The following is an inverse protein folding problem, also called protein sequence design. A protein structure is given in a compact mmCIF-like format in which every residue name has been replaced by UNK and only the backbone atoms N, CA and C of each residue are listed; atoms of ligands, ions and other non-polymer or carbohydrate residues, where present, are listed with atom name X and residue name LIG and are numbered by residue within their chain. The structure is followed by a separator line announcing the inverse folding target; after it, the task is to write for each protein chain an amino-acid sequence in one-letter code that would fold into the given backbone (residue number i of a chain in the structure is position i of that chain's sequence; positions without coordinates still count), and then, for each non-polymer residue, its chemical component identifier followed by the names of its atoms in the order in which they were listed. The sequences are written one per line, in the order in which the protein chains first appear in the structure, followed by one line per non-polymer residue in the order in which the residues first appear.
data_IF_584499921375
#
_entry.id   IF_584499921375
#
_cell.length_a   1.000
_cell.length_b   1.000
_cell.length_c   1.000
_cell.angle_alpha   90.00
_cell.angle_beta   90.00
_cell.angle_gamma   90.00
#
_symmetry.space_group_name_H-M   'P 1'
#
loop_
_entity.id
_entity.type
_entity.pdbx_description
1 polymer ?
#
# COMPACT_ATOMS: atom_id res chain seq x y z
N UNK A 1 -24.29 4.72 -3.43
CA UNK A 1 -23.96 3.80 -3.71
C UNK A 1 -21.99 4.44 -3.25
N UNK A 2 -21.33 3.99 -2.56
CA UNK A 2 -20.07 4.91 -2.92
C UNK A 2 -19.25 3.86 -3.41
N UNK A 3 -18.22 4.22 -4.04
CA UNK A 3 -17.17 3.57 -4.65
C UNK A 3 -16.05 3.16 -3.53
N UNK A 4 -15.14 1.87 -3.49
CA UNK A 4 -14.42 1.02 -2.97
C UNK A 4 -13.16 1.25 -4.04
N UNK A 5 -12.25 1.19 -3.25
CA UNK A 5 -10.43 0.84 -4.13
C UNK A 5 -9.73 -0.34 -3.24
N UNK A 6 -9.16 -1.31 -3.60
CA UNK A 6 -8.96 -2.65 -3.68
C UNK A 6 -6.98 -1.93 -3.49
N UNK A 7 -6.63 -1.30 -2.38
CA UNK A 7 -5.25 -1.14 -2.43
C UNK A 7 -4.49 -1.99 -2.29
N UNK A 8 -3.47 -2.62 -3.43
CA UNK A 8 -2.42 -3.28 -2.54
C UNK A 8 -1.07 -2.93 -2.63
N UNK A 9 0.24 -2.96 -2.02
CA UNK A 9 0.92 -3.01 -1.49
C UNK A 9 2.37 -3.72 -1.38
N UNK A 10 3.11 -4.12 -2.03
CA UNK A 10 4.48 -4.24 -1.44
C UNK A 10 6.09 -3.83 -1.54
N UNK A 11 6.72 -3.40 -1.43
CA UNK A 11 7.80 -2.97 -0.96
C UNK A 11 8.92 -3.46 -0.49
N UNK A 12 10.15 -2.71 -0.61
CA UNK A 12 11.00 -3.01 0.60
C UNK A 12 11.68 -1.80 0.92
N UNK A 13 12.12 -1.78 2.48
CA UNK A 13 12.61 -0.58 2.75
C UNK A 13 14.02 -0.28 3.27
N UNK A 14 14.78 0.67 3.50
CA UNK A 14 15.92 0.71 3.66
C UNK A 14 16.62 -0.38 5.27
N UNK A 15 17.42 -1.27 5.25
CA UNK A 15 17.84 -1.71 6.72
C UNK A 15 17.95 -0.66 8.21
N UNK A 16 18.06 0.95 7.52
CA UNK A 16 18.35 1.62 8.41
C UNK A 16 17.48 3.08 8.51
N UNK A 17 16.37 2.57 7.92
CA UNK A 17 14.86 3.09 7.84
C UNK A 17 15.20 3.77 9.35
N UNK A 18 14.63 5.45 9.61
CA UNK A 18 14.92 6.42 10.46
C UNK A 18 14.28 6.15 11.39
N UNK A 19 14.14 6.15 13.01
CA UNK A 19 13.37 5.98 13.93
C UNK A 19 12.00 6.20 13.36
N UNK A 20 11.73 7.58 13.66
CA UNK A 20 10.65 8.73 13.45
C UNK A 20 9.72 8.03 12.12
N UNK A 21 10.17 7.56 11.43
CA UNK A 21 9.56 7.38 9.64
C UNK A 21 9.05 5.38 10.48
N UNK A 22 9.83 4.65 11.12
CA UNK A 22 9.62 3.56 11.30
C UNK A 22 8.58 3.25 12.16
N UNK A 23 8.51 4.58 13.00
CA UNK A 23 7.19 4.69 14.41
C UNK A 23 5.80 5.03 13.70
N UNK A 24 6.11 6.07 12.75
CA UNK A 24 5.22 6.38 11.83
C UNK A 24 4.68 5.26 11.17
N UNK A 25 5.20 4.98 10.54
CA UNK A 25 4.88 3.58 9.49
C UNK A 25 4.36 2.33 10.41
N UNK A 26 4.59 1.95 11.74
CA UNK A 26 4.19 1.07 12.71
C UNK A 26 2.74 1.57 12.98
N UNK A 27 2.46 2.91 13.27
CA UNK A 27 1.31 3.77 13.65
C UNK A 27 0.11 3.15 12.79
N UNK A 28 0.76 3.67 11.30
CA UNK A 28 0.03 3.97 9.86
C UNK A 28 -0.90 2.39 9.99
N UNK A 29 -0.01 1.07 10.42
CA UNK A 29 -0.12 -0.31 10.29
C UNK A 29 -0.95 -0.96 11.36
N UNK A 30 -1.43 0.02 12.57
CA UNK A 30 -2.22 -0.35 13.87
C UNK A 30 -1.30 -0.84 14.85
N UNK A 31 0.09 -1.19 14.56
CA UNK A 31 1.16 -1.43 15.58
C UNK A 31 1.78 -0.92 16.40
N UNK A 32 1.38 0.48 16.58
CA UNK A 32 1.87 1.51 17.55
C UNK A 32 1.13 2.55 18.03
N UNK A 33 1.44 3.17 19.10
CA UNK A 33 0.70 4.58 19.41
C UNK A 33 1.33 5.69 17.97
N UNK A 34 -0.15 7.34 18.00
CA UNK A 34 0.18 7.83 17.16
C UNK A 34 1.68 8.68 17.59
N UNK A 35 2.35 8.94 16.70
CA UNK A 35 3.57 10.04 16.90
C UNK A 35 2.87 11.41 17.28
N UNK A 36 3.12 12.27 18.18
CA UNK A 36 3.40 13.42 18.52
C UNK A 36 2.91 14.04 17.08
N UNK A 37 3.51 14.13 16.18
CA UNK A 37 3.61 14.97 15.05
C UNK A 37 3.08 14.21 13.90
N UNK A 38 2.33 13.49 12.86
CA UNK A 38 2.37 12.50 11.73
C UNK A 38 2.91 13.23 10.72
N UNK A 39 4.03 12.75 9.46
CA UNK A 39 4.25 13.69 8.71
C UNK A 39 3.85 13.15 7.24
N UNK A 40 2.64 11.86 7.42
CA UNK A 40 2.58 11.04 6.29
C UNK A 40 1.60 11.90 5.12
N UNK A 41 1.01 12.90 5.91
CA UNK A 41 -0.15 13.87 4.91
C UNK A 41 -0.61 14.69 6.29
N UNK A 42 -1.16 15.80 5.57
CA UNK A 42 -1.69 16.95 6.25
C UNK A 42 -3.02 16.47 6.73
N UNK A 43 -2.88 15.70 7.52
CA UNK A 43 -3.92 15.00 8.44
C UNK A 43 -4.95 16.27 9.18
N UNK A 44 -4.75 17.51 9.74
CA UNK A 44 -5.91 18.26 10.29
C UNK A 44 -6.76 19.19 8.66
N UNK A 45 -6.06 18.93 7.39
CA UNK A 45 -7.07 19.26 6.39
C UNK A 45 -7.87 17.88 6.16
N UNK A 46 -7.84 16.99 6.58
CA UNK A 46 -8.71 15.33 6.40
C UNK A 46 -9.50 15.16 7.73
N UNK A 47 -9.65 15.93 8.60
CA UNK A 47 -10.63 16.02 9.26
C UNK A 47 -9.94 14.98 10.95
N UNK A 48 -8.30 14.79 10.51
CA UNK A 48 -7.91 13.99 11.87
C UNK A 48 -6.84 12.86 11.47
N UNK A 49 -6.02 12.69 12.42
CA UNK A 49 -5.05 11.45 12.16
C UNK A 49 -5.85 9.91 11.55
N UNK A 50 -5.75 8.83 11.49
CA UNK A 50 -6.29 7.46 11.55
C UNK A 50 -5.12 6.69 10.98
N UNK A 51 -5.48 5.59 11.48
CA UNK A 51 -4.07 4.00 10.30
C UNK A 51 -4.58 3.99 9.60
N UNK A 52 -3.88 4.49 8.37
CA UNK A 52 -4.35 4.36 6.90
C UNK A 52 -4.23 2.34 6.49
N UNK A 53 -3.21 1.93 6.99
CA UNK A 53 -2.79 0.66 6.85
C UNK A 53 -3.10 -0.48 7.73
N UNK A 54 -4.31 -0.19 8.71
CA UNK A 54 -4.31 -0.57 9.57
C UNK A 54 -5.17 -2.03 8.89
N UNK A 55 -4.82 -3.48 9.44
CA UNK A 55 -5.07 -4.65 8.78
C UNK A 55 -5.56 -5.82 9.94
N UNK A 56 -5.80 -6.79 9.63
CA UNK A 56 -6.28 -8.26 10.32
C UNK A 56 -7.68 -8.64 10.33
N UNK A 57 -8.83 -7.68 9.55
CA UNK A 57 -9.44 -7.32 9.40
C UNK A 57 -10.45 -7.87 8.06
N UNK A 58 -11.96 -8.47 8.03
CA UNK A 58 -12.38 -8.77 7.09
C UNK A 58 -12.37 -7.36 5.92
N UNK A 59 -12.30 -7.54 4.74
CA UNK A 59 -12.41 -6.14 3.84
C UNK A 59 -13.63 -6.52 3.66
N UNK A 60 -14.16 -4.71 3.91
CA UNK A 60 -15.33 -4.37 3.88
C UNK A 60 -15.88 -4.77 2.49
N UNK A 61 -15.63 -4.31 1.37
CA UNK A 61 -15.86 -4.23 -0.52
C UNK A 61 -15.27 -5.17 -0.97
N UNK A 62 -14.63 -5.93 -0.71
CA UNK A 62 -13.66 -7.00 -1.79
C UNK A 62 -13.77 -8.27 -0.98
N UNK A 63 -13.40 -9.78 -1.82
CA UNK A 63 -12.88 -10.91 -0.72
C UNK A 63 -11.80 -10.66 -0.11
N UNK A 64 -11.89 -11.46 0.43
CA UNK A 64 -10.42 -11.63 1.97
C UNK A 64 -10.41 -10.62 3.04
N UNK A 65 -9.50 -10.47 3.42
CA UNK A 65 -9.18 -9.68 4.58
C UNK A 65 -8.50 -8.33 3.99
N UNK A 66 -8.07 -7.34 4.93
CA UNK A 66 -7.31 -6.21 4.77
C UNK A 66 -5.94 -7.02 5.60
N UNK A 67 -5.16 -6.56 5.08
CA UNK A 67 -3.70 -7.42 5.80
C UNK A 67 -2.52 -6.03 5.77
N UNK A 68 -1.73 -6.32 6.58
CA UNK A 68 -0.35 -5.40 7.23
C UNK A 68 0.38 -5.94 7.87
N UNK A 69 1.97 -6.35 7.07
CA UNK A 69 3.04 -6.87 7.53
C UNK A 69 3.99 -6.13 7.47
N UNK A 70 4.76 -5.93 8.50
CA UNK A 70 6.00 -5.31 8.11
C UNK A 70 6.74 -6.48 9.06
N UNK A 71 7.98 -7.09 8.22
CA UNK A 71 9.18 -7.38 8.62
C UNK A 71 10.34 -7.37 7.89
N UNK A 72 11.40 -8.09 8.82
CA UNK A 72 13.12 -8.04 8.56
C UNK A 72 12.72 -9.18 7.93
N UNK A 73 13.57 -8.85 6.33
CA UNK A 73 13.69 -9.85 4.86
C UNK A 73 15.14 -10.46 4.93
N UNK A 74 15.41 -11.30 6.96
CA UNK A 74 16.87 -11.64 6.70
C UNK A 74 17.33 -12.65 5.40
N UNK A 75 16.57 -12.82 4.94
CA UNK A 75 17.33 -14.36 3.77
C UNK A 75 17.38 -13.35 2.05
N UNK A 76 17.39 -11.92 2.96
CA UNK A 76 17.71 -10.84 1.31
C UNK A 76 18.59 -10.25 1.94
N UNK A 77 19.18 -10.34 3.05
CA UNK A 77 20.34 -9.18 3.76
C UNK A 77 21.12 -8.69 2.31
N UNK A 78 21.57 -7.04 2.53
CA UNK A 78 22.28 -6.54 1.66
C UNK A 78 24.27 -7.05 1.66
N UNK A 79 24.74 -6.92 1.04
CA UNK A 79 26.00 -7.19 0.76
C UNK A 79 27.36 -6.64 1.92
N UNK A 80 26.63 -5.15 2.74
CA UNK A 80 26.95 -4.95 3.85
C UNK A 80 26.49 -5.79 4.74
N UNK A 81 25.65 -6.73 4.98
CA UNK A 81 24.67 -7.36 6.37
C UNK A 81 23.40 -6.57 6.71
N UNK A 82 22.98 -5.71 6.34
CA UNK A 82 22.28 -4.76 6.40
C UNK A 82 20.89 -5.45 6.28
N UNK A 83 19.95 -5.41 7.41
CA UNK A 83 18.25 -6.46 6.60
C UNK A 83 17.48 -5.45 6.00
N UNK A 84 16.94 -5.35 5.06
CA UNK A 84 15.95 -4.13 4.59
C UNK A 84 14.67 -5.14 5.45
N UNK A 85 13.69 -4.02 5.13
CA UNK A 85 12.19 -4.27 5.62
C UNK A 85 11.46 -5.09 4.56
N UNK A 86 10.70 -5.99 4.62
CA UNK A 86 9.67 -5.80 3.91
C UNK A 86 7.98 -5.54 4.25
N UNK A 87 7.28 -4.69 3.69
CA UNK A 87 6.28 -4.11 3.66
C UNK A 87 5.39 -5.32 2.67
N UNK A 88 3.83 -5.70 2.99
CA UNK A 88 3.00 -6.01 2.26
C UNK A 88 1.88 -5.21 3.14
N UNK A 89 0.81 -4.22 2.46
CA UNK A 89 -0.54 -3.71 2.78
C UNK A 89 -1.41 -4.33 1.87
N UNK A 90 -2.58 -4.40 1.71
CA UNK A 90 -3.61 -4.82 1.54
C UNK A 90 -4.89 -3.80 2.50
N UNK A 91 -5.68 -3.09 1.75
CA UNK A 91 -6.60 -2.21 2.45
C UNK A 91 -7.69 -1.61 1.77
N UNK A 92 -9.02 -1.83 1.55
CA UNK A 92 -10.04 -1.57 1.22
C UNK A 92 -10.45 -0.03 1.80
N UNK A 93 -9.95 1.23 0.74
CA UNK A 93 -9.96 2.35 1.16
C UNK A 93 -11.56 2.93 -0.05
N UNK A 94 -12.57 3.40 0.76
CA UNK A 94 -13.40 4.04 0.49
C UNK A 94 -13.00 5.37 -0.26
N UNK A 95 -13.78 6.21 -1.49
CA UNK A 95 -13.61 6.95 -2.32
C UNK A 95 -13.30 8.56 -1.64
N UNK A 96 -14.22 9.26 -0.75
CA UNK A 96 -13.75 9.91 0.49
C UNK A 96 -12.13 10.40 0.48
N UNK A 97 -11.63 8.74 0.90
CA UNK A 97 -10.50 8.54 1.15
C UNK A 97 -9.20 8.11 0.53
N UNK A 98 -9.73 8.19 -0.83
CA UNK A 98 -8.94 7.95 -1.82
C UNK A 98 -7.47 9.24 -1.99
N UNK A 99 -7.62 9.73 -2.19
CA UNK A 99 -7.22 10.98 -2.17
C UNK A 99 -6.02 11.07 -1.35
N UNK A 100 -5.91 11.54 0.39
CA UNK A 100 -5.64 11.20 1.17
C UNK A 100 -4.32 9.69 1.34
N UNK A 101 -5.31 8.95 0.81
CA UNK A 101 -4.46 7.71 0.59
C UNK A 101 -3.54 7.65 -0.11
N UNK A 102 -3.60 8.15 -1.21
CA UNK A 102 -2.46 8.16 -1.91
C UNK A 102 -1.22 9.07 -1.77
N UNK A 103 -1.74 10.54 -0.53
CA UNK A 103 -0.77 10.95 -0.16
C UNK A 103 0.02 10.39 0.83
N UNK A 104 -0.59 9.34 1.91
CA UNK A 104 0.38 8.87 2.39
C UNK A 104 1.22 7.38 1.63
N UNK A 105 0.59 6.72 0.83
CA UNK A 105 1.19 5.88 -0.46
C UNK A 105 2.68 6.48 -1.34
N UNK A 106 2.33 7.93 -1.20
CA UNK A 106 3.17 8.80 -1.97
C UNK A 106 4.74 9.03 -0.84
N UNK A 107 4.24 9.92 0.78
CA UNK A 107 5.12 9.46 1.23
C UNK A 107 5.73 8.05 1.70
N UNK A 108 5.11 7.19 2.14
CA UNK A 108 5.68 6.00 2.06
C UNK A 108 6.96 5.18 1.12
N UNK A 109 6.34 5.59 -0.27
CA UNK A 109 7.22 5.52 -1.27
C UNK A 109 8.27 6.03 -1.51
N UNK A 110 8.46 7.62 -0.63
CA UNK A 110 9.70 8.08 -0.86
C UNK A 110 11.20 7.43 -0.01
N UNK A 111 10.57 6.56 1.01
CA UNK A 111 11.70 5.88 1.85
C UNK A 111 11.40 3.97 1.13
N UNK A 112 10.69 3.85 0.49
CA UNK A 112 11.07 2.66 -0.25
C UNK A 112 12.03 2.39 -1.45
N UNK A 113 13.01 1.23 -1.43
CA UNK A 113 13.81 1.52 -2.04
C UNK A 113 13.57 0.24 -3.57
N UNK A 114 12.47 -0.35 -3.53
CA UNK A 114 11.83 -0.66 -4.19
C UNK A 114 11.40 0.41 -6.04
N UNK A 115 11.61 -0.25 -6.84
CA UNK A 115 11.81 0.51 -8.16
C UNK A 115 10.72 -0.19 -9.24
N UNK A 116 9.71 0.94 -9.51
CA UNK A 116 9.20 -0.07 -11.06
C UNK A 116 7.52 -0.15 -10.17
N UNK A 117 7.04 -1.99 -10.47
CA UNK A 117 5.47 -1.93 -9.85
C UNK A 117 5.96 -2.19 -8.28
N UNK A 118 4.99 -1.86 -7.28
CA UNK A 118 5.01 -1.71 -5.98
C UNK A 118 3.06 -2.16 -5.38
N UNK A 119 2.78 -2.35 -6.57
CA UNK A 119 1.64 -2.61 -5.94
C UNK A 119 0.32 -2.43 -7.46
N UNK A 120 -1.06 -2.43 -6.85
CA UNK A 120 -2.58 -1.90 -7.61
C UNK A 120 -3.35 -1.13 -6.95
N UNK A 121 -4.49 -0.71 -7.56
CA UNK A 121 -5.43 0.26 -7.28
C UNK A 121 -6.34 -0.93 -8.04
N UNK A 122 -7.41 -1.56 -7.67
CA UNK A 122 -8.37 -1.52 -8.14
C UNK A 122 -9.74 -1.44 -7.72
N UNK A 123 -10.99 -0.51 -8.46
CA UNK A 123 -12.20 -0.19 -8.43
C UNK A 123 -13.11 -1.06 -8.50
N UNK A 124 -13.84 -0.85 -7.61
CA UNK A 124 -15.01 -1.78 -7.05
C UNK A 124 -16.19 -1.42 -7.60
N UNK A 125 -16.69 -0.97 -8.38
CA UNK A 125 -16.91 -0.82 -9.34
C UNK A 125 -17.17 -1.01 -11.10
N UNK A 126 -16.46 -0.78 -11.76
CA UNK A 126 -15.96 -0.99 -12.98
C UNK A 126 -14.49 -2.26 -13.16
N UNK A 127 -13.89 -2.21 -12.36
CA UNK A 127 -13.19 -3.41 -12.00
C UNK A 127 -11.74 -2.89 -12.47
N UNK A 128 -11.96 -1.96 -12.89
CA UNK A 128 -10.45 -1.53 -13.42
C UNK A 128 -9.30 -1.27 -12.49
N UNK A 129 -8.23 -2.09 -13.10
CA UNK A 129 -6.87 -2.32 -12.04
C UNK A 129 -5.72 -1.10 -13.21
N UNK A 130 -4.93 -0.79 -11.97
CA UNK A 130 -4.39 0.43 -12.13
C UNK A 130 -2.67 0.16 -11.20
N UNK A 131 -2.07 -0.11 -11.95
CA UNK A 131 -0.54 -0.60 -11.38
C UNK A 131 0.06 0.98 -10.41
N UNK A 132 -0.24 0.48 -9.21
CA UNK A 132 1.55 1.73 -8.84
C UNK A 132 2.56 1.70 -9.22
N UNK A 133 3.24 2.47 -9.91
CA UNK A 133 4.64 2.56 -10.34
C UNK A 133 5.60 3.60 -9.51
N UNK A 134 6.74 2.95 -8.81
CA UNK A 134 7.69 3.76 -8.29
C UNK A 134 8.81 4.22 -9.54
N UNK A 135 9.05 5.66 -9.92
CA UNK A 135 10.42 5.96 -10.20
C UNK A 135 11.06 6.95 -9.37
N UNK A 136 11.98 7.61 -9.62
CA UNK A 136 12.81 8.59 -8.64
C UNK A 136 12.29 9.37 -8.55
N UNK A 137 11.61 10.04 -8.94
CA UNK A 137 11.29 11.56 -8.80
C UNK A 137 9.51 11.42 -8.13
N UNK A 138 9.04 9.72 -7.65
CA UNK A 138 7.62 9.64 -7.00
C UNK A 138 7.08 8.59 -7.66
N UNK A 139 5.94 8.73 -7.96
CA UNK A 139 5.08 7.52 -8.19
C UNK A 139 3.56 8.20 -9.29
N UNK A 140 3.23 6.74 -9.72
CA UNK A 140 2.51 7.35 -10.60
C UNK A 140 1.18 6.18 -10.87
N UNK A 141 0.06 5.97 -11.20
CA UNK A 141 -1.01 5.47 -11.77
C UNK A 141 -0.61 4.81 -13.05
N UNK A 142 -0.66 3.39 -13.43
CA UNK A 142 -0.98 3.39 -14.63
C UNK A 142 -1.60 2.60 -14.90
N UNK A 143 -2.63 2.33 -15.83
CA UNK A 143 -4.00 1.81 -16.46
C UNK A 143 -2.95 0.81 -16.90
N UNK A 144 -3.79 -0.61 -16.58
CA UNK A 144 -3.46 -2.23 -17.19
C UNK A 144 -4.48 -2.19 -18.51
N UNK A 145 -3.72 -2.00 -19.77
CA UNK A 145 -4.75 -2.52 -21.06
C UNK A 145 -4.08 -4.11 -21.20
N UNK A 146 -5.55 -4.79 -21.15
CA UNK A 146 -5.03 -5.92 -21.42
C UNK A 146 -4.69 -6.42 -22.64
N UNK A 147 -3.16 -6.79 -22.78
CA UNK A 147 -2.69 -6.70 -24.37
C UNK A 147 -2.97 -8.02 -24.70
N UNK A 148 -4.44 -8.01 -25.56
CA UNK A 148 -4.79 -9.25 -25.98
C UNK A 148 -6.51 -9.35 -25.74
N UNK A 149 -7.39 -10.12 -25.68
CA UNK A 149 -8.28 -10.73 -25.70
C UNK A 149 -7.67 -12.04 -25.42
N UNK A 150 -7.16 -12.62 -24.29
CA UNK A 150 -7.34 -14.01 -24.60
C UNK A 150 -8.68 -14.47 -24.15
N UNK A 151 -8.94 -15.71 -25.07
CA UNK A 151 -10.29 -16.38 -24.66
C UNK A 151 -10.45 -16.86 -23.42
N UNK A 152 -11.28 -16.03 -22.84
CA UNK A 152 -11.62 -16.66 -21.32
C UNK A 152 -11.68 -18.30 -21.36
N UNK A 153 -11.01 -19.30 -20.57
CA UNK A 153 -10.90 -20.49 -20.95
C UNK A 153 -12.17 -20.56 -19.75
N UNK A 154 -13.38 -21.15 -19.99
CA UNK A 154 -14.49 -21.53 -19.11
C UNK A 154 -13.88 -22.86 -17.73
N UNK A 155 -14.13 -22.23 -16.85
CA UNK A 155 -13.77 -23.10 -15.13
C UNK A 155 -14.16 -24.41 -15.48
N UNK A 156 -14.18 -25.57 -15.43
CA UNK A 156 -14.99 -26.81 -15.37
C UNK A 156 -15.55 -26.25 -13.72
N UNK A 157 -17.23 -26.44 -13.83
CA UNK A 157 -17.90 -26.91 -13.14
C UNK A 157 -17.70 -28.36 -12.52
N UNK A 158 -17.40 -28.29 -11.04
CA UNK A 158 -17.66 -29.71 -10.21
C UNK A 158 -18.87 -29.83 -9.90
#
# INVERSE_FOLDING_TARGET
MSDYYDLFLAVDLPPDLPEPVLLELRWLLGEADMPTEPRSTDWESWGGPWQAFDGGSASHAFAGADVSLLVRAVDRANLDGGEPWALTVRTCVHEDAFGVMMEVVGWLLRHATTRGWVGFVRDSGAGQVRHLVRHEDGFGLVDVHPVGQEKRVPWPSR
#
